data_IF_423262102690
#
_entry.id   IF_423262102690
#
_cell.length_a   1.000
_cell.length_b   1.000
_cell.length_c   1.000
_cell.angle_alpha   90.00
_cell.angle_beta   90.00
_cell.angle_gamma   90.00
#
_symmetry.space_group_name_H-M   'P 1'
#
loop_
_entity.id
_entity.type
_entity.pdbx_description
1 polymer ?
#
# COMPACT_ATOMS: atom_id res chain seq x y z
N UNK A 1 -3.11 28.40 -23.03
CA UNK A 1 -4.27 27.21 -22.17
C UNK A 1 -3.46 27.59 -21.05
N UNK A 2 -3.94 27.80 -19.86
CA UNK A 2 -3.27 27.89 -18.53
C UNK A 2 -3.62 26.39 -18.02
N UNK A 3 -2.50 26.05 -17.21
CA UNK A 3 -1.58 24.76 -16.07
C UNK A 3 -3.05 24.50 -15.55
N UNK A 4 -3.37 23.54 -15.77
CA UNK A 4 -4.20 22.29 -14.67
C UNK A 4 -3.47 22.52 -13.39
N UNK A 5 -4.27 23.03 -12.38
CA UNK A 5 -4.28 22.83 -10.92
C UNK A 5 -4.85 22.25 -10.00
N UNK A 6 -4.78 21.75 -9.17
CA UNK A 6 -5.77 21.03 -7.90
C UNK A 6 -4.89 22.13 -7.00
N UNK A 7 -6.19 23.24 -6.27
CA UNK A 7 -6.34 24.06 -5.54
C UNK A 7 -6.21 23.60 -3.90
N UNK A 8 -6.71 22.27 -3.57
CA UNK A 8 -6.04 21.66 -2.42
C UNK A 8 -4.93 21.12 -2.21
N UNK A 9 -4.53 20.54 -3.44
CA UNK A 9 -2.97 20.29 -3.46
C UNK A 9 -2.20 21.28 -3.31
N UNK A 10 -2.66 22.41 -3.81
CA UNK A 10 -1.45 23.44 -4.03
C UNK A 10 -1.16 24.40 -2.66
N UNK A 11 -2.35 24.19 -1.53
CA UNK A 11 -2.09 24.62 -0.44
C UNK A 11 -1.26 23.84 0.31
N UNK A 12 -1.21 22.51 -0.03
CA UNK A 12 -0.21 21.92 1.09
C UNK A 12 0.93 21.26 0.10
N UNK A 13 1.58 22.12 -1.50
CA UNK A 13 2.88 22.06 -1.78
C UNK A 13 4.00 22.35 -0.63
N UNK A 14 5.27 21.64 -0.84
CA UNK A 14 6.59 21.71 -0.05
C UNK A 14 5.95 21.52 1.63
N UNK A 15 4.93 21.29 2.29
CA UNK A 15 4.41 20.94 3.60
C UNK A 15 4.87 19.62 3.69
N UNK A 16 5.18 19.50 5.03
CA UNK A 16 5.80 17.92 5.30
C UNK A 16 4.28 17.30 6.12
N UNK A 17 4.69 16.14 5.73
CA UNK A 17 3.31 14.97 6.86
C UNK A 17 4.06 14.30 7.16
N UNK A 18 4.10 14.41 8.50
CA UNK A 18 5.30 13.64 9.29
C UNK A 18 4.36 11.85 9.51
N UNK A 19 5.37 11.01 9.32
CA UNK A 19 4.98 9.41 9.53
C UNK A 19 6.26 8.73 10.00
N UNK A 20 5.15 7.61 11.13
CA UNK A 20 6.32 7.22 12.07
C UNK A 20 6.86 8.04 12.98
N UNK A 21 7.81 8.02 13.36
CA UNK A 21 8.91 8.52 14.65
C UNK A 21 9.80 9.76 14.21
N UNK A 22 10.39 9.68 12.65
CA UNK A 22 11.07 10.54 12.38
C UNK A 22 11.20 10.80 10.82
N UNK A 23 10.05 9.98 10.39
CA UNK A 23 9.57 10.09 8.73
C UNK A 23 8.68 11.13 8.25
N UNK A 24 8.48 11.10 7.35
CA UNK A 24 7.51 12.68 6.49
C UNK A 24 7.27 11.63 4.84
N UNK A 25 6.27 12.31 4.42
CA UNK A 25 5.85 12.49 3.16
C UNK A 25 5.54 13.90 2.76
N UNK A 26 6.28 14.22 1.78
CA UNK A 26 6.45 16.17 1.03
C UNK A 26 5.52 16.02 -0.28
N UNK A 27 5.09 16.69 -0.99
CA UNK A 27 4.65 16.84 -2.12
C UNK A 27 5.69 18.31 -2.88
N UNK A 28 6.15 17.32 -3.68
CA UNK A 28 7.17 18.51 -4.31
C UNK A 28 7.02 19.33 -5.66
N UNK A 29 5.74 18.93 -6.37
CA UNK A 29 5.39 19.02 -7.79
C UNK A 29 4.13 18.16 -8.32
N UNK A 30 3.69 18.50 -8.89
CA UNK A 30 2.50 17.64 -9.70
C UNK A 30 2.33 18.27 -11.06
N UNK A 31 1.65 17.15 -11.98
CA UNK A 31 1.04 17.51 -13.39
C UNK A 31 0.25 17.33 -13.47
N UNK A 32 -1.14 17.90 -14.25
CA UNK A 32 -2.12 17.04 -14.53
C UNK A 32 -3.26 17.04 -13.24
N UNK A 33 -4.65 16.67 -13.24
CA UNK A 33 -5.74 16.80 -12.23
C UNK A 33 -7.17 15.81 -13.05
N UNK A 34 -7.87 15.91 -12.07
CA UNK A 34 -9.45 15.12 -12.78
C UNK A 34 -9.09 15.53 -14.49
N UNK A 35 -9.52 17.10 -14.29
CA UNK A 35 -9.60 17.58 -15.70
C UNK A 35 -9.05 16.87 -16.71
N UNK A 36 -7.56 16.78 -16.47
CA UNK A 36 -6.50 16.03 -17.49
C UNK A 36 -6.94 14.72 -17.85
N UNK A 37 -7.30 14.05 -16.74
CA UNK A 37 -7.93 12.51 -17.15
C UNK A 37 -9.18 12.91 -17.96
N UNK A 38 -9.98 13.16 -17.84
CA UNK A 38 -11.07 13.44 -19.06
C UNK A 38 -10.81 14.25 -20.25
N UNK A 39 -10.04 15.25 -20.49
CA UNK A 39 -9.28 15.63 -21.98
C UNK A 39 -8.96 14.24 -22.25
N UNK A 40 -7.43 14.01 -21.65
CA UNK A 40 -6.61 12.76 -22.18
C UNK A 40 -7.99 11.61 -22.82
N UNK A 41 -9.00 11.09 -22.17
CA UNK A 41 -9.55 10.27 -22.55
C UNK A 41 -10.44 11.02 -23.79
N UNK A 42 -10.91 12.08 -23.82
CA UNK A 42 -12.11 12.72 -24.70
C UNK A 42 -11.19 12.83 -25.91
N UNK A 43 -9.50 12.86 -26.18
CA UNK A 43 -9.17 13.15 -27.62
C UNK A 43 -9.30 11.64 -28.34
N UNK A 44 -9.83 10.72 -27.54
CA UNK A 44 -10.50 9.58 -28.66
C UNK A 44 -11.45 9.44 -28.99
N UNK A 45 -12.28 10.92 -28.50
CA UNK A 45 -13.88 10.92 -29.19
C UNK A 45 -14.51 12.10 -29.31
N UNK A 46 -13.38 12.90 -30.05
CA UNK A 46 -13.02 14.37 -30.26
C UNK A 46 -13.81 15.91 -29.80
N UNK A 47 -13.86 16.75 -30.22
CA UNK A 47 -14.80 17.79 -29.48
C UNK A 47 -15.68 17.92 -29.44
N UNK A 48 -16.14 17.82 -27.91
CA UNK A 48 -17.29 18.32 -27.64
C UNK A 48 -17.51 18.95 -26.07
N UNK A 49 -17.97 19.89 -26.01
CA UNK A 49 -18.06 21.33 -24.70
C UNK A 49 -19.03 20.60 -23.68
N UNK A 50 -18.48 20.01 -22.47
CA UNK A 50 -19.52 19.47 -21.76
C UNK A 50 -19.36 20.10 -19.80
N UNK A 51 -20.26 19.31 -19.08
CA UNK A 51 -20.75 19.90 -18.11
C UNK A 51 -19.64 19.00 -17.22
N UNK A 52 -19.31 18.98 -15.77
CA UNK A 52 -18.88 18.42 -14.34
C UNK A 52 -19.65 17.12 -13.94
N UNK A 53 -20.80 16.77 -14.18
CA UNK A 53 -21.52 15.55 -13.91
C UNK A 53 -20.63 14.96 -15.17
N UNK A 54 -20.54 15.17 -16.32
CA UNK A 54 -19.88 14.12 -17.12
C UNK A 54 -18.39 13.47 -16.73
N UNK A 55 -17.90 14.35 -16.14
CA UNK A 55 -16.41 14.22 -16.06
C UNK A 55 -16.81 13.18 -15.07
N UNK A 56 -17.17 13.38 -14.12
CA UNK A 56 -16.87 11.76 -12.89
C UNK A 56 -17.55 10.81 -13.36
N UNK A 57 -18.58 10.90 -14.17
CA UNK A 57 -19.22 9.97 -15.20
C UNK A 57 -18.33 9.03 -15.84
N UNK A 58 -17.42 9.63 -16.50
CA UNK A 58 -16.71 9.61 -16.90
C UNK A 58 -15.12 8.85 -16.80
N UNK A 59 -14.49 9.36 -15.95
CA UNK A 59 -13.47 8.82 -14.60
C UNK A 59 -13.89 7.49 -14.14
N UNK A 60 -15.11 7.56 -13.38
CA UNK A 60 -15.27 6.04 -13.10
C UNK A 60 -16.30 4.98 -13.93
N UNK A 61 -16.35 5.71 -14.93
CA UNK A 61 -16.00 4.69 -16.43
C UNK A 61 -14.84 3.52 -16.78
N UNK A 62 -13.63 5.03 -16.73
CA UNK A 62 -12.53 4.46 -16.97
C UNK A 62 -12.01 3.33 -15.83
N UNK A 63 -12.14 3.70 -14.28
CA UNK A 63 -11.87 3.09 -13.69
C UNK A 63 -12.41 1.64 -13.49
N UNK A 64 -13.25 1.73 -13.28
CA UNK A 64 -14.30 0.42 -13.69
C UNK A 64 -13.88 -0.63 -14.85
N UNK A 65 -13.79 0.02 -15.95
CA UNK A 65 -13.53 -0.85 -17.41
C UNK A 65 -11.92 -0.84 -17.56
N UNK A 66 -11.01 -0.48 -16.02
CA UNK A 66 -9.74 -0.43 -16.57
C UNK A 66 -9.06 0.42 -17.68
N UNK A 67 -9.14 1.22 -17.94
CA UNK A 67 -8.89 2.00 -18.99
C UNK A 67 -7.88 3.00 -18.24
N UNK A 68 -6.80 2.33 -18.14
CA UNK A 68 -5.73 3.01 -16.99
C UNK A 68 -4.65 4.54 -17.80
N UNK A 69 -4.74 4.34 -19.17
CA UNK A 69 -3.75 5.48 -19.92
C UNK A 69 -3.96 6.35 -19.80
N UNK A 70 -5.69 7.42 -20.01
CA UNK A 70 -5.90 8.68 -19.19
C UNK A 70 -5.22 8.87 -17.84
N UNK A 71 -5.12 8.04 -17.07
CA UNK A 71 -4.42 8.42 -15.57
C UNK A 71 -3.43 8.41 -15.57
N UNK A 72 -2.19 7.66 -16.16
CA UNK A 72 -1.08 7.84 -16.77
C UNK A 72 -0.72 9.36 -17.26
N UNK A 73 -1.56 9.97 -17.43
CA UNK A 73 -1.34 11.89 -17.62
C UNK A 73 -1.22 12.74 -15.97
N UNK A 74 -1.23 11.67 -15.40
CA UNK A 74 -1.39 12.73 -14.00
C UNK A 74 -0.61 11.98 -13.50
N UNK A 75 1.09 13.10 -12.95
CA UNK A 75 2.03 12.83 -12.26
C UNK A 75 2.17 13.84 -10.91
N UNK A 76 3.19 13.08 -9.97
CA UNK A 76 3.39 13.46 -8.80
C UNK A 76 4.65 13.30 -8.51
N UNK A 77 5.09 14.28 -7.80
CA UNK A 77 6.38 13.84 -7.37
C UNK A 77 6.27 14.46 -5.92
N UNK A 78 6.83 13.19 -5.17
CA UNK A 78 7.06 13.34 -3.42
C UNK A 78 8.85 13.37 -3.19
N UNK A 79 8.84 14.20 -2.15
CA UNK A 79 10.31 13.62 -0.77
C UNK A 79 9.50 12.94 -0.31
N UNK A 80 10.38 11.46 0.41
CA UNK A 80 9.97 11.19 1.51
C UNK A 80 11.50 11.00 1.89
N UNK A 81 10.89 10.97 3.67
CA UNK A 81 11.98 10.77 4.66
C UNK A 81 11.38 9.30 5.19
N UNK A 82 12.61 8.38 4.85
CA UNK A 82 12.03 6.36 5.57
C UNK A 82 13.01 5.90 5.76
N UNK A 83 12.44 4.87 6.74
CA UNK A 83 13.64 4.07 7.48
C UNK A 83 13.78 2.62 5.76
N UNK A 84 15.63 2.17 6.10
CA UNK A 84 15.79 1.63 4.56
C UNK A 84 14.96 0.28 4.75
N UNK A 85 14.57 -0.29 5.74
CA UNK A 85 13.52 -1.63 5.70
C UNK A 85 12.17 -1.55 5.07
N UNK A 86 11.49 -0.34 5.13
CA UNK A 86 9.95 0.17 4.83
C UNK A 86 10.36 0.08 2.92
N UNK A 87 11.62 1.18 2.69
CA UNK A 87 12.27 1.80 1.59
C UNK A 87 12.47 0.13 0.93
N UNK A 88 12.95 -0.79 0.97
CA UNK A 88 13.29 -1.66 0.90
C UNK A 88 12.07 -2.45 -0.10
N UNK A 89 10.98 -2.35 0.59
CA UNK A 89 9.39 -2.54 0.16
C UNK A 89 8.62 -1.47 -0.94
N UNK A 90 9.28 -0.26 -0.59
CA UNK A 90 8.89 0.97 -1.71
C UNK A 90 9.71 0.63 -3.23
N UNK A 91 10.95 0.78 -2.85
CA UNK A 91 11.17 0.40 -4.56
C UNK A 91 11.00 -0.91 -5.76
N UNK A 92 10.33 -1.63 -4.97
CA UNK A 92 9.54 -2.80 -5.74
C UNK A 92 8.94 -2.07 -6.38
N UNK A 93 8.13 -1.44 -6.55
CA UNK A 93 7.46 -0.79 -7.63
C UNK A 93 8.05 0.06 -8.71
N UNK A 94 8.42 -0.55 -9.25
CA UNK A 94 9.49 -0.27 -10.74
C UNK A 94 9.00 0.57 -11.74
N UNK A 95 7.84 1.15 -11.94
CA UNK A 95 6.98 1.84 -12.79
C UNK A 95 7.01 3.49 -12.59
N UNK A 96 7.72 3.54 -11.21
CA UNK A 96 8.32 5.11 -10.56
C UNK A 96 10.06 5.25 -10.84
N UNK A 97 10.13 6.70 -10.91
CA UNK A 97 11.36 7.18 -11.53
C UNK A 97 11.68 7.75 -9.93
N UNK A 98 13.38 7.37 -9.25
CA UNK A 98 13.68 7.50 -7.82
C UNK A 98 15.21 8.14 -8.12
N UNK A 99 15.26 8.53 -6.94
CA UNK A 99 16.88 9.27 -6.83
C UNK A 99 16.91 9.11 -5.25
N UNK A 100 18.08 8.49 -4.57
CA UNK A 100 17.47 8.21 -3.19
C UNK A 100 19.28 8.82 -2.88
N UNK A 101 19.04 9.47 -1.74
CA UNK A 101 20.21 9.85 -0.55
C UNK A 101 21.24 8.58 -0.77
N UNK A 102 22.45 9.11 -0.98
CA UNK A 102 23.54 8.04 -1.12
C UNK A 102 24.78 8.36 0.02
N UNK A 103 24.72 7.44 0.70
CA UNK A 103 25.50 7.74 2.19
C UNK A 103 26.66 7.31 1.34
N UNK A 104 27.33 7.25 -0.09
CA UNK A 104 28.71 7.03 -0.49
C UNK A 104 29.47 8.41 -0.52
N UNK A 105 28.23 9.64 -0.58
CA UNK A 105 28.79 10.72 -1.42
C UNK A 105 28.52 11.39 0.20
N UNK A 106 27.40 11.40 0.94
CA UNK A 106 27.17 11.99 1.88
C UNK A 106 27.51 11.33 3.68
N UNK A 107 27.16 12.11 4.49
CA UNK A 107 26.99 11.27 5.97
C UNK A 107 25.64 10.45 6.11
N UNK A 108 25.55 9.42 6.93
CA UNK A 108 24.33 8.70 7.33
C UNK A 108 23.54 9.79 8.17
N UNK A 109 22.39 9.98 7.56
CA UNK A 109 21.35 10.43 8.26
C UNK A 109 21.68 9.73 9.62
N UNK A 110 21.32 11.22 10.90
CA UNK A 110 21.68 10.33 12.16
C UNK A 110 20.18 10.22 12.87
N UNK A 111 19.58 9.05 12.50
CA UNK A 111 18.29 9.15 12.77
C UNK A 111 18.04 7.41 12.27
N UNK A 112 17.29 7.00 13.10
CA UNK A 112 17.03 5.48 12.96
C UNK A 112 15.04 4.83 13.60
N UNK A 113 14.49 4.42 12.88
CA UNK A 113 12.94 4.00 13.51
C UNK A 113 13.64 3.35 14.76
N UNK A 114 12.43 3.72 15.58
CA UNK A 114 12.50 3.36 17.23
C UNK A 114 11.36 2.52 17.29
N UNK A 115 10.84 1.40 18.07
CA UNK A 115 9.64 0.78 18.48
C UNK A 115 9.10 1.56 19.70
N UNK A 116 8.15 1.50 20.10
CA UNK A 116 7.51 2.11 21.17
C UNK A 116 7.25 0.74 21.99
N UNK A 117 7.53 0.66 23.28
CA UNK A 117 7.15 -0.92 24.54
C UNK A 117 5.62 -1.16 23.57
N UNK A 118 4.87 -0.25 23.25
CA UNK A 118 3.20 -1.26 22.83
C UNK A 118 3.01 -1.24 21.72
N UNK A 119 4.35 -0.88 21.08
CA UNK A 119 4.21 -1.31 19.75
C UNK A 119 5.23 -2.78 19.02
N UNK A 120 5.30 -3.52 19.54
CA UNK A 120 6.13 -4.51 19.48
C UNK A 120 5.43 -5.78 19.03
N UNK A 121 5.41 -6.21 17.95
CA UNK A 121 4.16 -7.31 17.25
C UNK A 121 4.57 -8.69 17.43
N UNK A 122 3.30 -9.66 17.63
CA UNK A 122 3.67 -10.74 17.84
C UNK A 122 3.45 -11.43 16.05
N UNK A 123 4.27 -12.87 15.54
CA UNK A 123 4.33 -13.36 14.74
C UNK A 123 2.70 -13.98 13.81
N UNK A 124 2.23 -13.90 13.39
CA UNK A 124 1.10 -14.13 12.93
C UNK A 124 0.91 -15.68 12.28
N UNK A 125 -0.22 -16.43 13.20
CA UNK A 125 -0.27 -17.59 13.07
C UNK A 125 -0.58 -18.32 11.52
N UNK A 126 -1.67 -17.69 11.13
CA UNK A 126 -2.04 -17.97 9.90
C UNK A 126 -1.74 -16.83 8.73
N UNK A 127 -0.64 -15.84 8.54
CA UNK A 127 0.09 -14.83 7.64
C UNK A 127 1.63 -15.04 7.79
N UNK A 128 1.94 -16.00 7.40
CA UNK A 128 3.42 -16.39 7.70
C UNK A 128 4.08 -14.85 7.18
N UNK A 129 4.03 -13.46 6.82
CA UNK A 129 4.91 -12.56 6.15
C UNK A 129 3.86 -11.12 7.26
N UNK A 130 2.83 -11.55 8.11
CA UNK A 130 2.17 -10.53 8.60
C UNK A 130 2.37 -11.16 10.32
N UNK A 131 2.33 -9.82 11.09
CA UNK A 131 2.27 -9.90 12.91
C UNK A 131 0.39 -10.19 13.03
N UNK A 132 0.04 -10.53 14.08
CA UNK A 132 -0.69 -9.84 15.09
C UNK A 132 -0.98 -9.70 16.52
N UNK A 133 -1.60 -8.87 16.90
CA UNK A 133 -1.54 -8.24 18.18
C UNK A 133 -0.23 -7.95 18.73
N UNK A 134 0.06 -7.61 20.19
CA UNK A 134 1.02 -6.39 20.63
C UNK A 134 1.73 -7.53 21.89
N UNK A 135 3.15 -7.69 22.14
CA UNK A 135 3.82 -8.08 23.48
C UNK A 135 3.00 -7.27 24.61
N UNK A 136 2.99 -7.66 25.99
CA UNK A 136 3.19 -6.78 26.89
C UNK A 136 4.29 -5.53 26.90
N UNK A 137 3.77 -4.42 27.49
CA UNK A 137 4.25 -2.82 27.11
C UNK A 137 5.67 -3.54 28.27
N UNK A 138 5.42 -4.22 29.48
CA UNK A 138 6.74 -4.82 30.05
C UNK A 138 7.63 -5.27 29.45
N UNK A 139 7.53 -6.30 28.86
CA UNK A 139 8.47 -6.76 27.74
C UNK A 139 8.84 -5.47 26.85
N UNK A 140 8.19 -4.80 25.88
CA UNK A 140 8.26 -4.30 24.71
C UNK A 140 8.86 -3.01 25.33
N UNK A 141 9.31 -2.66 26.74
CA UNK A 141 10.14 -1.30 27.77
C UNK A 141 11.20 -2.51 27.17
N UNK A 142 11.77 -3.50 27.44
CA UNK A 142 13.05 -3.96 28.02
C UNK A 142 13.35 -4.01 26.02
N UNK A 143 12.60 -4.51 24.91
CA UNK A 143 13.02 -4.37 23.86
C UNK A 143 13.78 -3.49 23.27
N UNK A 144 12.59 -1.87 23.79
CA UNK A 144 12.68 -1.05 23.33
C UNK A 144 13.83 -0.25 24.00
N UNK A 145 14.49 -0.51 25.09
CA UNK A 145 15.36 0.11 25.53
C UNK A 145 16.58 -1.05 24.98
N UNK A 146 16.86 -2.04 24.60
CA UNK A 146 17.95 -3.11 24.09
C UNK A 146 18.32 -2.06 22.10
N UNK A 147 16.89 -2.06 22.34
CA UNK A 147 16.80 -1.38 20.10
C UNK A 147 17.65 -0.25 20.70
N UNK A 148 17.48 0.86 21.54
CA UNK A 148 17.75 1.91 21.58
C UNK A 148 19.29 1.83 21.70
N UNK A 149 19.80 1.08 22.69
CA UNK A 149 21.71 1.20 23.07
C UNK A 149 21.94 0.35 21.79
N UNK A 150 21.46 -0.61 21.00
CA UNK A 150 21.97 -0.80 20.05
C UNK A 150 22.17 0.29 18.59
N UNK A 151 21.15 1.02 18.57
CA UNK A 151 21.27 2.42 17.45
C UNK A 151 22.73 2.89 18.09
N UNK A 152 22.42 3.52 19.09
CA UNK A 152 23.39 4.21 19.55
C UNK A 152 25.05 4.06 19.50
N UNK A 153 24.82 2.64 20.16
CA UNK A 153 26.22 2.16 19.58
C UNK A 153 26.87 1.99 18.12
N UNK A 154 25.66 1.63 17.17
CA UNK A 154 25.95 1.51 15.61
C UNK A 154 26.57 2.70 15.58
N UNK A 155 26.07 4.16 15.54
CA UNK A 155 26.00 5.42 15.23
C UNK A 155 27.26 5.56 16.10
N UNK A 156 28.13 5.01 17.28
CA UNK A 156 29.17 5.24 17.56
C UNK A 156 30.49 4.62 16.96
N UNK A 157 30.13 3.62 16.12
CA UNK A 157 30.88 2.67 15.80
C UNK A 157 31.14 3.64 14.30
N UNK A 158 29.93 3.87 13.54
CA UNK A 158 29.90 4.41 12.28
C UNK A 158 31.03 5.95 12.24
N UNK A 159 30.55 6.58 13.66
CA UNK A 159 31.70 8.13 13.88
C UNK A 159 32.65 7.64 13.96
N UNK A 160 33.28 7.04 14.59
CA UNK A 160 34.47 6.50 14.89
C UNK A 160 34.98 5.92 13.59
N UNK A 161 34.52 5.38 12.86
CA UNK A 161 35.87 5.26 11.73
C UNK A 161 35.97 6.45 10.79
N UNK A 162 34.68 7.32 10.46
CA UNK A 162 34.63 8.26 9.74
C UNK A 162 35.70 9.50 10.61
N UNK A 163 36.07 9.05 11.56
CA UNK A 163 37.03 10.19 12.27
C UNK A 163 37.99 9.77 12.17
N UNK A 164 38.62 8.29 12.00
CA UNK A 164 39.60 7.67 11.22
C UNK A 164 39.90 7.21 10.11
N UNK A 165 39.36 8.63 9.62
CA UNK A 165 39.63 8.50 7.56
C UNK A 165 39.19 7.61 7.03
N UNK A 166 38.06 6.63 7.52
CA UNK A 166 37.64 5.78 6.60
C UNK A 166 36.82 5.78 5.59
N UNK A 167 36.64 5.58 4.13
CA UNK A 167 35.63 5.81 3.54
C UNK A 167 34.37 5.71 3.46
N UNK A 168 33.20 6.71 3.77
CA UNK A 168 31.91 6.68 3.85
C UNK A 168 31.18 5.46 3.45
N UNK A 169 31.11 4.82 2.21
CA UNK A 169 30.98 3.30 1.94
C UNK A 169 31.10 2.25 2.51
N UNK A 170 32.30 2.41 3.61
CA UNK A 170 32.68 1.82 4.38
C UNK A 170 32.02 1.46 5.35
N UNK A 171 32.32 3.05 6.47
CA UNK A 171 32.00 3.24 8.02
C UNK A 171 30.70 2.98 8.16
N UNK A 172 29.24 3.25 6.94
CA UNK A 172 27.75 2.70 7.21
C UNK A 172 27.87 1.58 7.09
N UNK A 173 28.36 0.34 6.95
CA UNK A 173 28.26 -0.99 6.70
C UNK A 173 27.56 -1.58 7.90
N UNK A 174 27.38 -1.54 8.92
CA UNK A 174 26.91 -1.63 10.39
C UNK A 174 25.55 -0.74 10.69
N UNK A 175 24.98 0.15 10.07
CA UNK A 175 24.00 1.09 10.37
C UNK A 175 23.15 0.03 10.26
N UNK A 176 21.93 0.04 10.89
CA UNK A 176 20.98 -0.90 10.83
C UNK A 176 20.13 -0.31 10.01
N UNK A 177 19.41 -1.72 8.92
CA UNK A 177 17.60 -1.39 8.25
C UNK A 177 17.08 -0.23 8.94
N UNK A 178 16.98 -0.02 10.04
CA UNK A 178 15.86 0.92 10.56
C UNK A 178 16.43 2.36 10.08
N UNK A 179 17.86 3.02 9.86
CA UNK A 179 18.40 4.08 9.69
C UNK A 179 17.53 4.91 8.33
N UNK A 180 17.35 5.94 8.89
CA UNK A 180 16.26 6.99 7.74
C UNK A 180 17.34 7.32 6.41
N UNK A 181 15.94 6.72 5.75
CA UNK A 181 17.03 7.49 4.20
C UNK A 181 16.27 8.38 4.01
N UNK A 182 16.39 9.47 2.53
CA UNK A 182 15.41 10.11 2.19
C UNK A 182 15.83 10.04 0.42
N UNK A 183 14.38 10.27 -0.09
CA UNK A 183 14.75 9.74 -1.61
C UNK A 183 13.06 10.67 -2.18
N UNK A 184 13.91 11.25 -3.60
CA UNK A 184 12.78 11.98 -4.97
C UNK A 184 12.43 10.47 -5.32
N UNK A 185 10.54 10.79 -5.48
CA UNK A 185 10.13 9.46 -5.72
C UNK A 185 8.61 10.43 -6.58
N UNK A 186 8.88 9.77 -7.76
CA UNK A 186 7.98 10.38 -9.19
C UNK A 186 7.05 9.55 -9.52
N UNK A 187 5.88 9.79 -9.96
CA UNK A 187 5.02 8.47 -10.61
C UNK A 187 3.82 9.05 -10.63
N UNK A 188 3.58 8.20 -12.03
CA UNK A 188 1.91 8.24 -12.59
C UNK A 188 0.91 8.14 -11.83
N UNK A 189 -0.34 8.38 -11.84
CA UNK A 189 -1.71 8.43 -10.83
C UNK A 189 -2.04 6.82 -11.36
N UNK A 190 -1.92 6.28 -12.20
CA UNK A 190 -2.18 4.80 -11.75
C UNK A 190 -1.19 4.01 -11.40
N UNK A 191 -0.13 3.99 -11.62
CA UNK A 191 1.08 3.12 -10.98
C UNK A 191 0.83 3.77 -9.23
N UNK A 192 0.85 5.10 -8.68
CA UNK A 192 0.27 5.71 -7.43
C UNK A 192 -0.67 5.08 -6.75
N UNK A 193 -2.03 4.41 -7.82
CA UNK A 193 -3.10 3.58 -7.25
C UNK A 193 -2.92 2.79 -7.04
N UNK A 194 -2.02 1.61 -7.75
CA UNK A 194 -1.70 0.64 -7.72
C UNK A 194 -0.36 -0.03 -6.55
N UNK A 195 0.03 1.53 -5.92
CA UNK A 195 1.18 1.02 -4.99
C UNK A 195 0.18 1.32 -3.40
N UNK A 196 -0.75 2.24 -3.82
CA UNK A 196 -1.69 2.71 -2.87
C UNK A 196 -2.44 1.05 -2.19
N UNK A 197 -3.22 0.56 -3.42
CA UNK A 197 -3.86 -0.72 -3.31
C UNK A 197 -3.03 -1.96 -2.69
N UNK A 198 -1.73 -1.90 -2.85
CA UNK A 198 -0.88 -2.94 -2.40
C UNK A 198 -0.61 -2.78 -1.03
N UNK A 199 -0.41 -1.26 -0.15
CA UNK A 199 0.15 -0.39 0.68
C UNK A 199 -0.54 0.17 1.68
N UNK A 200 -1.70 0.15 1.79
CA UNK A 200 -2.46 0.25 2.27
C UNK A 200 -3.48 -0.83 2.96
N UNK A 201 -3.11 -2.19 2.71
CA UNK A 201 -3.95 -3.43 2.51
C UNK A 201 -3.51 -4.01 3.91
N UNK A 202 -4.06 -4.98 4.72
CA UNK A 202 -3.79 -4.91 6.20
C UNK A 202 -2.51 -6.29 6.04
N UNK A 203 -2.48 -6.94 5.16
CA UNK A 203 -1.54 -7.80 5.15
C UNK A 203 -0.08 -6.93 4.83
N UNK A 204 -0.29 -5.80 4.59
CA UNK A 204 1.27 -4.59 4.35
C UNK A 204 1.95 -4.61 5.66
N UNK A 205 3.31 -4.32 5.36
CA UNK A 205 3.63 -4.06 6.71
C UNK A 205 3.15 -2.62 7.15
N UNK A 206 3.13 -2.34 8.62
CA UNK A 206 2.41 -1.42 9.18
C UNK A 206 3.12 -0.32 8.36
N UNK A 207 4.71 0.18 8.75
CA UNK A 207 5.46 1.22 7.97
C UNK A 207 4.89 1.35 6.87
N UNK A 208 5.44 0.76 6.24
CA UNK A 208 5.03 1.55 4.72
C UNK A 208 3.22 1.68 4.40
N UNK A 209 2.62 0.75 5.09
CA UNK A 209 0.73 1.14 5.48
C UNK A 209 0.93 2.61 6.05
N UNK A 210 1.77 2.80 6.77
CA UNK A 210 1.41 4.73 7.75
C UNK A 210 1.89 5.13 6.19
N UNK A 211 2.95 5.55 5.38
CA UNK A 211 3.38 6.07 4.72
C UNK A 211 2.05 5.95 2.87
N UNK A 212 1.87 4.95 2.97
CA UNK A 212 0.38 4.59 1.86
C UNK A 212 -1.14 5.50 2.62
N UNK A 213 -1.29 5.00 3.60
CA UNK A 213 -2.53 5.82 3.85
C UNK A 213 -2.22 7.48 3.87
N UNK A 214 -1.39 8.13 4.05
CA UNK A 214 -1.07 9.68 4.37
C UNK A 214 -0.88 9.93 2.93
N UNK A 215 0.02 8.94 1.94
CA UNK A 215 -0.07 9.15 0.68
C UNK A 215 -1.71 9.26 -0.17
N UNK A 216 -2.44 8.25 0.09
CA UNK A 216 -3.85 7.81 -0.10
C UNK A 216 -5.05 9.45 0.38
N UNK A 217 -4.92 8.99 1.87
CA UNK A 217 -6.00 10.28 2.70
C UNK A 217 -5.16 11.54 2.21
N UNK A 218 -4.32 11.53 2.39
CA UNK A 218 -3.64 13.56 2.76
C UNK A 218 -3.36 13.75 1.12
N UNK A 219 -3.04 13.17 0.07
CA UNK A 219 -2.30 13.75 -1.06
C UNK A 219 -3.57 13.67 -1.96
N UNK A 220 -3.76 12.63 -1.82
CA UNK A 220 -4.29 11.68 -3.58
C UNK A 220 -5.71 12.01 -3.32
N UNK A 221 -6.53 11.73 -2.53
CA UNK A 221 -7.47 12.84 -2.07
C UNK A 221 -7.99 13.83 -2.21
N UNK A 222 -7.06 15.04 -2.11
CA UNK A 222 -7.07 16.71 -2.54
C UNK A 222 -6.45 16.94 -4.33
N UNK A 223 -5.94 15.75 -4.51
CA UNK A 223 -5.03 15.98 -5.60
C UNK A 223 -6.22 15.98 -6.76
N UNK A 224 -6.92 14.42 -6.66
CA UNK A 224 -7.64 13.72 -7.98
C UNK A 224 -8.84 13.04 -7.17
N UNK A 225 -9.56 13.98 -6.07
CA UNK A 225 -10.96 13.75 -5.42
C UNK A 225 -11.66 12.44 -6.58
N UNK A 226 -12.35 12.86 -7.53
CA UNK A 226 -12.95 12.34 -8.13
C UNK A 226 -12.44 11.08 -8.30
N UNK A 227 -10.47 10.68 -8.70
CA UNK A 227 -10.59 9.33 -9.02
C UNK A 227 -10.52 8.72 -7.72
N UNK A 228 -9.83 9.36 -6.53
CA UNK A 228 -9.86 8.63 -5.22
C UNK A 228 -11.00 8.27 -5.12
N UNK A 229 -12.48 8.61 -5.03
CA UNK A 229 -13.99 8.22 -4.72
C UNK A 229 -13.65 7.10 -5.02
N UNK A 230 -13.72 6.97 -6.95
CA UNK A 230 -13.91 5.71 -7.49
C UNK A 230 -12.64 4.86 -7.29
N UNK A 231 -11.55 5.24 -6.97
CA UNK A 231 -10.30 3.99 -6.40
C UNK A 231 -11.32 3.52 -5.16
N UNK A 232 -12.00 3.84 -4.15
CA UNK A 232 -12.14 3.81 -2.89
C UNK A 232 -13.47 2.25 -3.68
N UNK A 233 -13.99 2.91 -4.23
CA UNK A 233 -15.48 2.15 -4.46
C UNK A 233 -15.34 0.68 -5.49
N UNK A 234 -14.24 1.15 -6.50
CA UNK A 234 -14.30 -0.12 -7.24
C UNK A 234 -13.03 -1.16 -7.34
N UNK A 235 -11.84 -0.61 -6.02
CA UNK A 235 -10.85 -1.31 -6.02
C UNK A 235 -10.09 -1.73 -4.31
N UNK A 236 -10.36 -0.46 -3.60
CA UNK A 236 -10.18 -0.63 -2.23
C UNK A 236 -11.33 -1.21 -1.39
N UNK A 237 -12.57 -0.63 -1.59
CA UNK A 237 -13.71 -1.50 -0.91
C UNK A 237 -14.56 -2.42 -1.61
N UNK A 238 -13.76 -2.58 -2.74
CA UNK A 238 -14.67 -3.69 -3.59
C UNK A 238 -14.61 -5.67 -3.25
N UNK A 239 -15.86 -6.22 -3.72
CA UNK A 239 -15.70 -7.46 -3.06
C UNK A 239 -15.10 -8.42 -4.89
N UNK A 240 -13.88 -9.23 -5.06
CA UNK A 240 -13.63 -10.08 -6.52
C UNK A 240 -14.04 -10.96 -5.83
N UNK A 241 -14.93 -11.48 -6.59
CA UNK A 241 -15.40 -12.57 -6.97
C UNK A 241 -14.93 -13.19 -8.31
N UNK A 242 -14.38 -14.48 -7.69
CA UNK A 242 -13.48 -15.12 -9.29
C UNK A 242 -14.55 -15.85 -9.69
N UNK A 243 -14.27 -16.54 -10.83
CA UNK A 243 -15.48 -18.09 -11.50
C UNK A 243 -15.68 -18.70 -11.01
N UNK A 244 -14.87 -19.05 -9.91
CA UNK A 244 -15.35 -20.65 -8.81
C UNK A 244 -16.20 -20.10 -7.84
N UNK A 245 -16.15 -18.97 -7.13
CA UNK A 245 -16.79 -17.94 -6.30
C UNK A 245 -18.25 -17.88 -6.89
N UNK A 246 -18.13 -17.46 -7.90
CA UNK A 246 -19.42 -16.97 -8.54
C UNK A 246 -20.61 -18.85 -8.98
N UNK A 247 -19.86 -19.37 -9.65
CA UNK A 247 -20.12 -20.69 -9.62
C UNK A 247 -21.42 -21.21 -8.41
N UNK A 248 -20.27 -21.20 -6.85
CA UNK A 248 -20.54 -21.53 -5.97
C UNK A 248 -22.27 -20.67 -5.73
N UNK A 249 -21.98 -19.49 -5.66
CA UNK A 249 -23.31 -18.52 -5.42
C UNK A 249 -24.46 -18.82 -6.22
N UNK A 250 -24.02 -18.65 -7.71
CA UNK A 250 -25.17 -19.36 -8.80
C UNK A 250 -25.91 -20.49 -7.86
N UNK A 251 -25.04 -21.65 -7.65
CA UNK A 251 -25.98 -22.50 -7.32
C UNK A 251 -27.14 -22.39 -6.16
N UNK A 252 -25.91 -22.30 -4.63
CA UNK A 252 -26.50 -21.54 -3.78
C UNK A 252 -27.82 -20.85 -3.97
N UNK A 253 -28.23 -20.06 -5.08
CA UNK A 253 -28.94 -19.17 -5.29
C UNK A 253 -30.43 -19.84 -5.95
N UNK A 254 -29.88 -20.39 -6.94
CA UNK A 254 -30.73 -21.55 -7.51
C UNK A 254 -31.29 -22.32 -7.46
N UNK A 255 -30.56 -23.39 -7.09
CA UNK A 255 -30.87 -24.58 -6.33
C UNK A 255 -29.92 -25.00 -4.44
N UNK A 256 -29.92 -24.19 -4.10
CA UNK A 256 -29.71 -23.89 -2.58
C UNK A 256 -28.65 -25.06 -2.01
N UNK A 257 -28.34 -24.66 -0.89
CA UNK A 257 -26.99 -25.25 -0.10
C UNK A 257 -26.59 -26.59 -0.73
N UNK A 258 -27.29 -27.81 -0.54
CA UNK A 258 -26.45 -28.88 -1.10
C UNK A 258 -26.01 -29.06 -2.62
N UNK A 259 -26.47 -28.20 -3.58
CA UNK A 259 -26.38 -27.74 -4.94
C UNK A 259 -24.80 -27.10 -5.05
N UNK A 260 -24.44 -25.88 -4.29
CA UNK A 260 -23.66 -25.38 -3.60
C UNK A 260 -22.57 -26.51 -3.06
N UNK A 261 -22.94 -27.03 -2.33
CA UNK A 261 -22.37 -28.44 -2.06
C UNK A 261 -22.00 -29.42 -2.50
N UNK A 262 -22.15 -30.04 -3.90
CA UNK A 262 -21.89 -30.54 -5.13
C UNK A 262 -20.89 -29.76 -5.66
N UNK A 263 -20.84 -28.45 -6.30
CA UNK A 263 -20.33 -27.82 -7.02
C UNK A 263 -18.89 -27.51 -6.01
N UNK A 264 -18.89 -27.18 -4.94
CA UNK A 264 -17.60 -27.51 -4.11
C UNK A 264 -16.78 -29.05 -4.08
N UNK A 265 -17.62 -29.58 -3.92
CA UNK A 265 -16.86 -31.13 -4.26
C UNK A 265 -16.47 -31.47 -5.53
N UNK A 266 -17.11 -31.02 -6.53
CA UNK A 266 -16.66 -30.59 -8.34
C UNK A 266 -15.50 -30.24 -8.43
N UNK A 267 -15.15 -28.94 -7.25
CA UNK A 267 -14.42 -28.08 -7.38
C UNK A 267 -12.65 -28.65 -6.45
N UNK A 268 -12.79 -30.13 -6.00
CA UNK A 268 -11.93 -30.31 -4.96
C UNK A 268 -11.85 -29.94 -3.76
N UNK A 269 -13.13 -29.22 -3.14
CA UNK A 269 -12.78 -28.27 -2.44
C UNK A 269 -12.98 -29.03 -1.05
N UNK A 270 -13.88 -30.17 -1.32
CA UNK A 270 -14.49 -31.39 0.12
C UNK A 270 -13.56 -32.16 -0.09
N UNK A 271 -12.77 -32.45 -0.57
CA UNK A 271 -11.56 -33.78 -0.10
C UNK A 271 -11.15 -33.75 0.94
N UNK A 272 -11.57 -34.92 1.62
CA UNK A 272 -11.57 -35.54 3.49
C UNK A 272 -9.72 -35.75 3.41
N UNK A 273 -9.62 -35.68 4.53
CA UNK A 273 -7.95 -36.10 4.94
C UNK A 273 -8.04 -37.47 5.86
N UNK A 274 -7.18 -37.87 6.01
CA UNK A 274 -7.09 -38.80 6.95
C UNK A 274 -7.83 -38.56 8.32
N UNK A 275 -7.89 -37.34 8.54
CA UNK A 275 -8.47 -36.62 9.94
C UNK A 275 -9.79 -36.76 10.21
N UNK A 276 -10.21 -36.95 8.92
CA UNK A 276 -12.12 -37.17 8.44
C UNK A 276 -11.99 -35.24 8.70
N UNK A 277 -11.28 -34.51 8.50
CA UNK A 277 -11.74 -33.49 8.04
C UNK A 277 -11.40 -33.04 6.93
N UNK A 278 -11.91 -31.88 6.24
CA UNK A 278 -11.53 -31.42 4.98
C UNK A 278 -9.85 -30.74 4.41
N UNK A 279 -9.17 -31.41 3.85
CA UNK A 279 -7.79 -30.60 3.79
C UNK A 279 -7.65 -29.61 3.28
N UNK A 280 -6.52 -28.74 3.53
CA UNK A 280 -6.29 -27.25 3.16
C UNK A 280 -6.77 -26.97 2.06
N UNK A 281 -7.75 -26.26 1.64
CA UNK A 281 -7.85 -25.65 -0.13
C UNK A 281 -7.95 -23.96 0.56
N UNK A 282 -7.35 -23.34 -0.52
CA UNK A 282 -7.27 -21.82 -0.33
C UNK A 282 -8.35 -20.98 -0.57
N UNK A 283 -8.59 -21.52 -2.08
CA UNK A 283 -9.42 -21.22 -2.58
C UNK A 283 -11.19 -21.43 -2.04
N UNK A 284 -11.08 -22.73 -1.46
CA UNK A 284 -12.28 -22.71 -0.60
C UNK A 284 -12.38 -21.44 0.79
N UNK A 285 -10.96 -21.48 1.62
CA UNK A 285 -10.85 -20.65 2.45
C UNK A 285 -11.53 -19.53 2.24
N UNK A 286 -10.80 -18.68 1.17
CA UNK A 286 -11.40 -17.59 0.42
C UNK A 286 -12.73 -17.32 0.33
N UNK A 287 -13.24 -18.02 -0.45
CA UNK A 287 -15.05 -18.14 -1.07
C UNK A 287 -15.37 -18.12 0.58
N UNK A 288 -15.26 -19.15 1.42
CA UNK A 288 -16.03 -19.12 3.13
C UNK A 288 -16.20 -17.72 3.50
N UNK A 289 -14.66 -17.14 3.63
CA UNK A 289 -14.61 -15.63 3.74
C UNK A 289 -15.66 -14.62 3.19
N UNK A 290 -15.44 -14.42 1.93
CA UNK A 290 -16.62 -14.06 0.87
C UNK A 290 -17.85 -14.39 1.23
N UNK A 291 -18.20 -14.92 1.63
CA UNK A 291 -19.91 -15.79 2.07
C UNK A 291 -19.94 -14.97 3.34
N UNK A 292 -19.07 -15.56 4.48
CA UNK A 292 -18.70 -14.32 5.73
C UNK A 292 -18.92 -13.02 5.70
N UNK A 293 -18.85 -12.62 4.61
CA UNK A 293 -18.42 -10.77 4.60
C UNK A 293 -20.18 -10.26 4.34
N UNK A 294 -20.73 -11.15 3.24
CA UNK A 294 -21.73 -11.09 2.37
C UNK A 294 -23.04 -11.59 3.79
N UNK A 295 -22.74 -12.32 4.54
CA UNK A 295 -23.98 -12.99 5.10
C UNK A 295 -24.58 -14.11 4.86
N UNK A 296 -24.30 -14.92 4.26
CA UNK A 296 -24.40 -15.86 3.17
C UNK A 296 -23.91 -17.17 4.07
N UNK A 297 -24.81 -18.42 3.97
CA UNK A 297 -24.16 -19.41 4.72
C UNK A 297 -23.31 -20.21 3.82
N UNK A 298 -22.06 -20.78 4.70
CA UNK A 298 -21.29 -21.99 4.22
C UNK A 298 -22.05 -22.98 3.96
N UNK A 299 -22.22 -23.46 3.11
CA UNK A 299 -23.29 -24.74 2.43
C UNK A 299 -22.24 -25.84 3.17
N UNK A 300 -21.50 -25.80 3.28
CA UNK A 300 -20.32 -27.11 3.85
C UNK A 300 -19.97 -27.22 5.23
N UNK A 301 -20.46 -25.86 5.99
CA UNK A 301 -20.23 -26.37 7.48
C UNK A 301 -20.89 -27.07 7.66
N UNK A 302 -20.52 -28.06 8.73
CA UNK A 302 -21.69 -28.91 9.49
C UNK A 302 -22.45 -27.88 10.58
#
# INVERSE_FOLDING_TARGET
MTRPVSPELDEILGQRFPVLDDGFVRVVDYMGADESIVQAARVSYGRGTKKVHEDRGLIRYLLRHRHTTPLEMCEIKFHVRVPMDCWRQWIRHRTANVNEYSTRYSEAIDASQRTTPDAWRVQSTGNRQGSAGTLPEDVGQTLSDEEARFQDDARRIYESRLEAGVAREQARKDLPLSTYTEAYWKVDLHNLLHFLALRMDSHAQEEIRAYATVIGEEIVRRWCPLVWEAFIDYRMESLGLTRLDISILEALHGAGPDAARVRADELGWLEVGTSGRFKRNRERAECEAKLERLGLPIPWAE
#
